data_IF_542553192041
#
_entry.id   IF_542553192041
#
_cell.length_a   1.000
_cell.length_b   1.000
_cell.length_c   1.000
_cell.angle_alpha   90.00
_cell.angle_beta   90.00
_cell.angle_gamma   90.00
#
_symmetry.space_group_name_H-M   'P 1'
#
loop_
_entity.id
_entity.type
_entity.pdbx_description
1 polymer ?
#
# COMPACT_ATOMS: atom_id res chain seq x y z
N UNK A 1 -3.89 -1.51 -7.46
CA UNK A 1 -4.39 -1.16 -6.33
C UNK A 1 -5.69 0.13 -6.47
N UNK A 2 -7.04 0.60 -6.33
CA UNK A 2 -8.10 1.10 -6.56
C UNK A 2 -7.67 1.79 -5.35
N UNK A 3 -7.59 3.13 -4.79
CA UNK A 3 -7.94 4.26 -3.42
C UNK A 3 -9.40 4.39 -3.74
N UNK A 4 -10.44 3.46 -4.41
CA UNK A 4 -11.33 4.10 -4.78
C UNK A 4 -11.99 5.82 -4.99
N UNK A 5 -12.30 6.44 -4.19
CA UNK A 5 -12.47 7.90 -4.86
C UNK A 5 -11.17 8.63 -5.09
N UNK A 6 -10.45 8.19 -4.38
CA UNK A 6 -9.14 9.14 -4.92
C UNK A 6 -8.28 8.61 -5.67
N UNK A 7 -8.19 7.69 -6.45
CA UNK A 7 -8.12 7.27 -7.72
C UNK A 7 -6.27 6.76 -7.74
N UNK A 8 -5.94 6.21 -8.72
CA UNK A 8 -5.24 5.43 -8.96
C UNK A 8 -3.87 6.41 -8.65
N UNK A 9 -2.71 7.03 -8.05
CA UNK A 9 -1.32 7.43 -8.56
C UNK A 9 -1.15 8.24 -9.07
N UNK A 10 -1.17 7.41 -10.45
CA UNK A 10 -0.98 8.35 -11.94
C UNK A 10 -2.28 8.87 -12.60
N UNK A 11 -3.23 8.36 -12.02
CA UNK A 11 -4.91 8.53 -12.79
C UNK A 11 -5.27 9.69 -12.52
N UNK A 12 -5.35 10.76 -13.66
CA UNK A 12 -6.76 12.14 -13.45
C UNK A 12 -7.68 11.09 -13.36
N UNK A 13 -8.67 10.21 -12.96
CA UNK A 13 -9.81 9.33 -12.46
C UNK A 13 -9.77 8.28 -11.49
N UNK A 14 -10.64 8.63 -10.81
CA UNK A 14 -11.17 7.40 -9.78
C UNK A 14 -11.87 6.58 -10.22
N UNK A 15 -11.56 5.38 -9.99
CA UNK A 15 -12.56 4.39 -10.64
C UNK A 15 -13.38 3.27 -9.05
N UNK A 16 -14.97 3.22 -9.36
CA UNK A 16 -15.48 2.98 -8.64
C UNK A 16 -16.85 2.59 -9.20
N UNK A 17 -17.64 1.55 -8.28
CA UNK A 17 -18.59 0.15 -8.81
C UNK A 17 -19.83 1.01 -9.42
N UNK A 18 -19.77 2.70 -9.32
CA UNK A 18 -21.18 3.56 -9.65
C UNK A 18 -20.43 5.56 -9.78
N UNK A 19 -21.23 5.77 -10.83
CA UNK A 19 -20.90 6.97 -10.86
C UNK A 19 -21.66 8.01 -9.50
N UNK A 20 -21.44 8.03 -8.85
CA UNK A 20 -21.74 9.28 -7.56
C UNK A 20 -20.89 10.53 -7.53
N UNK A 21 -21.71 11.61 -7.98
CA UNK A 21 -20.64 12.81 -8.00
C UNK A 21 -20.36 13.27 -6.41
N UNK A 22 -19.07 13.48 -7.00
CA UNK A 22 -18.64 13.50 -4.93
C UNK A 22 -18.38 15.39 -4.65
N UNK A 23 -18.79 15.63 -3.37
CA UNK A 23 -18.68 16.96 -3.13
C UNK A 23 -17.42 17.42 -2.59
N UNK A 24 -16.66 16.83 -2.33
CA UNK A 24 -14.87 17.27 -1.79
C UNK A 24 -13.79 17.69 -3.32
N UNK A 25 -13.54 18.67 -2.87
CA UNK A 25 -12.32 18.90 -4.29
C UNK A 25 -11.21 17.95 -5.05
N UNK A 26 -11.11 17.52 -3.52
CA UNK A 26 -9.73 16.87 -3.66
C UNK A 26 -10.38 15.05 -4.39
N UNK A 27 -11.59 15.01 -4.34
CA UNK A 27 -11.77 13.50 -5.41
C UNK A 27 -12.01 13.69 -6.98
N UNK A 28 -10.74 12.67 -7.30
CA UNK A 28 -10.49 13.12 -8.71
C UNK A 28 -12.05 12.18 -9.44
N UNK A 29 -12.46 12.78 -10.83
CA UNK A 29 -13.58 12.59 -11.41
C UNK A 29 -13.63 10.65 -11.55
N UNK A 30 -15.01 10.63 -11.12
CA UNK A 30 -15.31 9.07 -10.75
C UNK A 30 -15.55 8.33 -12.40
N UNK A 31 -15.02 7.33 -13.08
CA UNK A 31 -15.20 6.27 -14.11
C UNK A 31 -16.09 5.40 -13.20
N UNK A 32 -16.87 4.58 -14.18
CA UNK A 32 -17.35 3.55 -13.72
C UNK A 32 -16.63 2.27 -13.88
N UNK A 33 -16.84 1.42 -13.03
CA UNK A 33 -15.92 0.13 -13.39
C UNK A 33 -17.10 -0.79 -14.26
N UNK A 34 -16.32 -1.87 -14.69
CA UNK A 34 -16.71 -2.76 -15.50
C UNK A 34 -17.14 -4.18 -14.90
N UNK A 35 -17.97 -4.93 -14.74
CA UNK A 35 -18.68 -6.06 -13.86
C UNK A 35 -17.48 -6.79 -14.18
N UNK A 36 -16.24 -6.69 -15.16
CA UNK A 36 -15.01 -8.02 -15.11
C UNK A 36 -14.36 -7.11 -13.86
N UNK A 37 -13.80 -5.91 -13.85
CA UNK A 37 -13.41 -5.21 -13.25
C UNK A 37 -13.53 -5.17 -11.60
N UNK A 38 -14.95 -5.45 -11.36
CA UNK A 38 -15.17 -5.32 -10.09
C UNK A 38 -15.22 -6.86 -9.40
N UNK A 39 -15.06 -7.94 -10.61
CA UNK A 39 -14.49 -9.16 -10.13
C UNK A 39 -13.05 -9.36 -9.81
N UNK A 40 -12.54 -8.71 -10.58
CA UNK A 40 -11.04 -8.54 -10.54
C UNK A 40 -10.86 -8.11 -8.95
N UNK A 41 -11.30 -6.96 -8.26
CA UNK A 41 -10.94 -6.09 -7.57
C UNK A 41 -11.62 -6.75 -6.10
N UNK A 42 -12.31 -7.53 -6.22
CA UNK A 42 -13.01 -8.56 -5.63
C UNK A 42 -12.12 -9.57 -5.44
N UNK A 43 -11.44 -10.00 -6.44
CA UNK A 43 -10.87 -11.12 -6.14
C UNK A 43 -9.22 -10.96 -5.53
N UNK A 44 -8.31 -9.62 -5.66
CA UNK A 44 -6.90 -9.14 -5.69
C UNK A 44 -7.64 -9.32 -3.80
N UNK A 45 -8.67 -8.31 -3.39
CA UNK A 45 -8.60 -8.26 -1.99
C UNK A 45 -9.02 -9.62 -1.25
N UNK A 46 -9.78 -10.77 -2.48
CA UNK A 46 -9.67 -11.75 -1.36
C UNK A 46 -8.01 -12.68 -1.68
N UNK A 47 -7.35 -12.37 -2.65
CA UNK A 47 -6.03 -13.08 -2.72
C UNK A 47 -5.24 -12.64 -1.62
N UNK A 48 -5.32 -11.06 -1.22
CA UNK A 48 -4.55 -9.88 -0.13
C UNK A 48 -4.96 -10.78 0.92
N UNK A 49 -6.41 -10.95 1.27
CA UNK A 49 -6.49 -11.26 2.39
C UNK A 49 -6.28 -12.85 3.00
N UNK A 50 -6.05 -14.15 1.82
CA UNK A 50 -5.48 -15.13 1.96
C UNK A 50 -4.08 -14.92 2.25
N UNK A 51 -3.52 -14.10 1.09
CA UNK A 51 -1.98 -14.02 1.25
C UNK A 51 -1.81 -13.55 3.25
N UNK A 52 -2.46 -12.39 3.73
CA UNK A 52 -2.55 -12.24 5.18
C UNK A 52 -2.33 -12.98 5.96
N UNK A 53 -3.60 -14.08 6.13
CA UNK A 53 -4.05 -14.99 6.68
C UNK A 53 -2.55 -16.25 6.76
N UNK A 54 -2.39 -16.18 5.67
CA UNK A 54 -1.69 -17.31 5.42
C UNK A 54 -0.02 -17.11 5.88
N UNK A 55 -0.02 -15.53 6.35
CA UNK A 55 1.22 -14.81 6.95
C UNK A 55 1.57 -14.65 8.29
N UNK A 56 0.19 -15.20 8.95
CA UNK A 56 -0.04 -15.72 10.48
C UNK A 56 1.17 -16.19 10.82
N UNK A 57 1.91 -15.98 11.51
CA UNK A 57 2.85 -17.18 12.18
C UNK A 57 4.33 -17.11 11.36
N UNK A 58 4.22 -16.81 9.87
CA UNK A 58 5.47 -16.10 9.11
C UNK A 58 6.02 -14.74 10.03
N UNK A 59 7.53 -14.84 9.30
CA UNK A 59 8.48 -13.92 9.69
C UNK A 59 8.54 -12.60 9.30
N UNK A 60 8.35 -11.30 9.70
CA UNK A 60 8.79 -10.79 8.93
C UNK A 60 10.06 -9.44 9.50
N UNK A 61 10.47 -8.89 8.35
CA UNK A 61 11.52 -7.85 8.73
C UNK A 61 10.96 -6.41 9.24
N UNK A 62 11.47 -6.40 10.49
CA UNK A 62 11.07 -4.59 10.65
C UNK A 62 11.80 -3.65 10.98
N UNK A 63 11.99 -2.67 9.95
CA UNK A 63 12.97 -1.49 9.86
C UNK A 63 12.72 -0.49 10.59
N UNK A 64 13.30 0.20 11.68
CA UNK A 64 12.88 0.95 12.91
C UNK A 64 14.06 2.24 12.59
N UNK A 65 13.34 3.43 12.30
CA UNK A 65 14.77 4.44 12.17
C UNK A 65 14.62 4.34 14.05
N UNK A 66 16.13 4.26 14.07
CA UNK A 66 16.56 4.50 15.67
C UNK A 66 17.79 5.96 15.87
N UNK A 67 18.13 6.29 16.81
CA UNK A 67 19.15 7.81 16.86
C UNK A 67 20.12 7.32 15.80
N UNK A 68 20.52 6.46 16.14
CA UNK A 68 22.37 5.79 15.15
C UNK A 68 21.76 5.18 13.59
N UNK A 69 20.51 5.63 13.00
CA UNK A 69 20.43 4.93 11.68
C UNK A 69 19.19 3.99 11.66
N UNK A 70 18.63 3.14 10.91
CA UNK A 70 17.63 2.12 10.41
C UNK A 70 18.82 1.13 11.06
N UNK A 71 17.51 -0.14 12.26
CA UNK A 71 17.66 -0.79 12.64
C UNK A 71 16.97 -2.34 11.48
N UNK A 72 17.61 -3.30 11.56
CA UNK A 72 16.42 -4.32 11.26
C UNK A 72 16.14 -5.42 12.17
N UNK A 73 15.29 -5.79 12.27
CA UNK A 73 15.03 -7.08 13.00
C UNK A 73 14.22 -8.07 12.44
N UNK A 74 14.40 -9.41 12.50
CA UNK A 74 13.25 -10.20 12.29
C UNK A 74 12.61 -10.79 13.18
N UNK A 75 11.20 -10.75 13.12
CA UNK A 75 10.26 -11.01 13.99
C UNK A 75 9.14 -11.98 13.38
N UNK A 76 8.25 -12.47 13.88
CA UNK A 76 7.56 -13.17 13.62
C UNK A 76 6.08 -12.24 13.36
N UNK A 77 5.16 -12.11 12.22
CA UNK A 77 4.36 -11.73 12.31
C UNK A 77 2.57 -11.90 13.07
N UNK A 78 2.27 -11.16 13.68
CA UNK A 78 1.34 -11.39 14.95
C UNK A 78 -0.10 -11.21 14.23
N UNK A 79 -0.06 -10.94 13.13
CA UNK A 79 -1.26 -10.30 12.68
C UNK A 79 -1.82 -9.26 12.61
N UNK A 80 -2.89 -8.65 11.52
CA UNK A 80 -3.09 -7.69 11.55
C UNK A 80 -3.51 -6.84 12.70
N UNK A 81 -4.04 -6.99 13.94
CA UNK A 81 -4.83 -6.49 14.80
C UNK A 81 -3.54 -6.10 15.82
N UNK A 82 -2.62 -7.08 15.61
CA UNK A 82 -1.69 -6.90 16.81
C UNK A 82 0.22 -6.74 16.47
N UNK A 83 0.03 -6.47 15.01
CA UNK A 83 1.17 -5.76 14.86
C UNK A 83 1.47 -4.37 14.99
N UNK A 84 2.88 -3.71 15.37
CA UNK A 84 3.02 -2.61 15.73
C UNK A 84 4.53 -2.33 14.96
N UNK A 85 3.71 -1.86 13.79
CA UNK A 85 4.47 -1.10 12.51
C UNK A 85 3.85 0.03 12.05
N UNK A 86 4.53 1.25 11.46
CA UNK A 86 3.63 2.08 10.74
C UNK A 86 3.27 1.83 9.64
N UNK A 87 3.73 1.33 8.37
CA UNK A 87 3.79 0.85 7.14
C UNK A 87 4.03 -0.52 7.24
N UNK A 88 2.98 -1.65 6.58
CA UNK A 88 3.50 -3.00 6.63
C UNK A 88 3.51 -2.96 4.71
N UNK A 89 4.60 -3.78 4.44
CA UNK A 89 4.62 -4.37 3.02
C UNK A 89 4.50 -5.90 3.14
N UNK A 90 3.77 -6.21 2.33
CA UNK A 90 3.38 -7.58 1.70
C UNK A 90 3.78 -8.02 0.49
N UNK A 91 4.63 -8.67 0.34
CA UNK A 91 5.20 -9.22 -1.26
C UNK A 91 5.27 -10.70 -1.06
N UNK A 92 5.48 -11.37 -2.55
CA UNK A 92 6.11 -12.93 -2.30
C UNK A 92 7.66 -12.87 -2.59
N UNK A 93 7.92 -13.75 -2.60
CA UNK A 93 9.70 -14.36 -3.12
C UNK A 93 9.87 -13.36 -4.48
N UNK A 94 9.17 -13.70 -5.38
CA UNK A 94 9.34 -13.17 -6.85
C UNK A 94 9.29 -11.48 -6.73
N UNK A 95 8.73 -10.84 -6.07
CA UNK A 95 8.77 -9.55 -5.83
C UNK A 95 9.63 -8.85 -4.98
N UNK A 96 10.48 -9.60 -3.78
CA UNK A 96 11.11 -9.40 -3.32
C UNK A 96 12.56 -9.51 -3.54
N UNK A 97 12.82 -10.51 -4.58
CA UNK A 97 14.20 -11.13 -5.83
C UNK A 97 14.07 -9.71 -6.67
N UNK A 98 12.81 -9.09 -6.92
CA UNK A 98 13.21 -8.07 -8.05
C UNK A 98 13.95 -6.47 -7.53
N UNK A 99 13.34 -6.45 -6.26
CA UNK A 99 13.54 -5.33 -5.30
C UNK A 99 14.96 -5.22 -4.79
N UNK A 100 15.85 -6.75 -4.58
CA UNK A 100 17.02 -6.58 -4.49
C UNK A 100 18.10 -6.57 -5.66
N UNK A 101 17.69 -7.03 -6.63
CA UNK A 101 18.11 -6.55 -7.94
C UNK A 101 18.35 -4.96 -8.68
N UNK A 102 17.64 -4.77 -8.31
CA UNK A 102 16.71 -3.46 -8.61
C UNK A 102 17.65 -1.86 -7.38
N UNK A 103 17.84 -2.45 -6.27
CA UNK A 103 18.44 -1.72 -5.23
C UNK A 103 19.37 -0.50 -5.28
N UNK A 104 20.46 -0.66 -5.92
CA UNK A 104 21.22 0.10 -6.04
C UNK A 104 21.29 1.33 -7.23
N UNK A 105 20.01 1.08 -8.20
CA UNK A 105 19.90 1.85 -9.51
C UNK A 105 18.56 2.70 -9.27
N UNK A 106 17.33 1.81 -9.11
CA UNK A 106 16.14 2.21 -9.22
C UNK A 106 15.24 1.15 -8.25
N UNK A 107 15.49 0.86 -7.12
CA UNK A 107 14.52 0.64 -5.92
C UNK A 107 13.04 0.77 -5.74
N UNK A 108 13.10 2.48 -5.80
CA UNK A 108 12.19 3.00 -5.53
C UNK A 108 11.19 2.67 -6.69
N UNK A 109 11.44 3.18 -7.86
CA UNK A 109 10.78 3.40 -9.19
C UNK A 109 10.05 1.64 -9.08
N UNK A 110 10.66 0.27 -8.80
CA UNK A 110 10.62 -0.52 -9.09
C UNK A 110 9.64 -0.94 -7.91
N UNK A 111 9.55 -0.43 -7.15
CA UNK A 111 8.73 -0.46 -5.56
C UNK A 111 7.22 0.39 -6.56
N UNK A 112 7.12 1.38 -6.69
CA UNK A 112 6.45 1.66 -7.77
C UNK A 112 5.36 0.68 -8.51
N UNK A 113 6.08 0.28 -9.23
CA UNK A 113 5.77 -0.77 -10.34
C UNK A 113 5.53 -1.92 -10.10
N UNK A 114 5.53 -2.23 -8.67
CA UNK A 114 4.99 -3.56 -8.05
C UNK A 114 4.04 -3.49 -7.05
N UNK A 115 3.85 -2.49 -6.01
CA UNK A 115 2.61 -1.77 -5.95
C UNK A 115 1.36 -2.07 -6.81
N UNK A 116 1.92 -1.47 -8.24
CA UNK A 116 1.17 -0.69 -9.07
C UNK A 116 0.52 -2.34 -9.77
N UNK A 117 1.49 -3.31 -10.11
CA UNK A 117 0.75 -4.41 -10.56
C UNK A 117 0.69 -5.49 -9.47
N UNK A 118 0.19 -5.40 -8.52
CA UNK A 118 -0.26 -5.82 -7.28
C UNK A 118 0.49 -6.93 -6.75
N UNK A 119 1.92 -6.65 -6.85
CA UNK A 119 2.95 -7.45 -6.33
C UNK A 119 3.11 -7.63 -4.84
N UNK A 120 3.38 -6.24 -4.37
CA UNK A 120 3.05 -5.28 -3.09
C UNK A 120 1.67 -5.01 -2.88
N UNK A 121 1.34 -5.59 -1.52
CA UNK A 121 0.47 -4.75 -1.04
C UNK A 121 1.24 -3.75 0.03
N UNK A 122 0.38 -3.14 0.18
CA UNK A 122 0.48 -1.70 0.80
C UNK A 122 0.02 -1.37 2.51
N UNK A 123 0.08 -1.41 3.52
CA UNK A 123 -1.11 -0.99 4.61
C UNK A 123 -0.37 -0.49 5.32
N UNK A 124 -1.07 1.00 5.17
CA UNK A 124 -0.80 2.22 6.18
C UNK A 124 -1.60 1.99 8.08
N UNK A 125 -0.99 1.96 8.64
CA UNK A 125 -1.54 1.44 9.81
C UNK A 125 -1.65 2.68 11.30
N UNK A 126 -1.08 3.74 10.88
CA UNK A 126 -1.50 4.99 11.66
C UNK A 126 -2.22 6.06 10.99
N UNK A 127 -3.11 7.01 11.34
CA UNK A 127 -2.88 8.12 10.65
C UNK A 127 -2.26 8.88 9.85
N UNK A 128 -2.51 9.62 8.75
CA UNK A 128 -1.71 10.75 8.39
C UNK A 128 -1.10 11.92 9.42
N UNK A 129 -2.36 12.07 9.87
CA UNK A 129 -1.39 13.20 10.78
C UNK A 129 -0.70 13.32 11.48
N UNK A 130 -0.88 11.92 12.60
CA UNK A 130 -0.23 11.05 12.99
C UNK A 130 1.46 10.50 12.11
N UNK A 131 1.64 10.40 10.43
CA UNK A 131 2.52 9.77 9.92
C UNK A 131 3.23 11.54 9.63
N UNK A 132 2.66 12.01 9.15
CA UNK A 132 3.17 13.98 8.86
C UNK A 132 3.95 14.11 10.17
N UNK A 133 3.49 14.10 11.39
CA UNK A 133 4.24 14.23 12.64
C UNK A 133 5.88 13.60 12.87
N UNK A 134 5.65 12.32 12.33
CA UNK A 134 6.73 11.07 12.08
C UNK A 134 7.44 12.12 11.34
N UNK A 135 7.14 12.41 10.29
CA UNK A 135 8.15 13.02 8.75
C UNK A 135 8.25 11.42 8.00
N UNK A 136 7.13 10.58 7.53
CA UNK A 136 7.10 10.37 6.25
C UNK A 136 6.32 11.21 5.40
N UNK A 137 6.37 11.86 5.40
CA UNK A 137 5.69 12.77 3.93
C UNK A 137 6.95 12.51 3.14
N UNK A 138 8.05 12.80 2.67
CA UNK A 138 8.48 12.68 1.63
C UNK A 138 8.69 11.00 1.22
N UNK A 139 8.49 10.18 2.05
CA UNK A 139 8.46 8.80 1.71
C UNK A 139 7.07 8.60 1.39
N UNK A 140 5.73 9.04 1.53
CA UNK A 140 4.46 8.73 0.91
C UNK A 140 4.43 9.24 -0.08
N UNK A 141 4.81 10.79 -0.15
CA UNK A 141 5.11 11.37 -1.58
C UNK A 141 5.88 10.43 -2.46
N UNK A 142 7.29 10.38 -2.20
CA UNK A 142 7.88 9.37 -3.36
C UNK A 142 6.95 8.36 -3.94
N UNK A 143 6.59 7.38 -3.26
CA UNK A 143 6.07 6.23 -3.06
C UNK A 143 4.59 6.54 -3.85
N UNK A 144 4.13 7.92 -4.25
CA UNK A 144 3.09 8.11 -4.96
C UNK A 144 1.86 7.70 -4.21
N UNK A 145 1.70 7.12 -2.96
CA UNK A 145 0.39 6.30 -2.61
C UNK A 145 -0.78 7.17 -2.32
N UNK A 146 -1.90 6.34 -3.09
CA UNK A 146 -3.11 7.33 -2.99
C UNK A 146 -3.64 7.12 -1.17
N UNK A 147 -4.23 8.50 -0.46
CA UNK A 147 -3.96 7.95 0.96
C UNK A 147 -5.67 7.10 1.04
N UNK A 148 -5.63 6.26 2.02
CA UNK A 148 -6.65 5.29 1.78
C UNK A 148 -7.52 5.78 3.39
N UNK A 149 -7.41 6.90 3.75
CA UNK A 149 -8.02 7.65 5.34
C UNK A 149 -9.22 7.74 5.53
N UNK A 150 -9.82 7.16 6.44
CA UNK A 150 -11.49 7.93 6.32
C UNK A 150 -11.62 9.23 7.06
N UNK A 151 -12.41 10.27 5.95
CA UNK A 151 -12.68 11.72 5.69
C UNK A 151 -12.67 12.20 7.77
N UNK A 152 -11.78 12.75 7.94
CA UNK A 152 -12.38 13.80 9.15
C UNK A 152 -13.35 14.03 9.01
#
# INVERSE_FOLDING_TARGET
MHAGRYGGIDNGFCVVPSVVPQTLPHFRPPCEMSKEDIKLCIKEHADAARRAVKAEGNIMQVWEVQETGMAVTIQPFPGFRSVDVDLLFVLDESALNTLYRELKNNALVEFKNLIRQGKILFYILKSRDQLDEMGYEELIDRLDIPWLGTCH
#
